data_IF_633556314504
#
_entry.id   IF_633556314504
#
_cell.length_a   1.000
_cell.length_b   1.000
_cell.length_c   1.000
_cell.angle_alpha   90.00
_cell.angle_beta   90.00
_cell.angle_gamma   90.00
#
_symmetry.space_group_name_H-M   'P 1'
#
loop_
_entity.id
_entity.type
_entity.pdbx_description
1 polymer ?
#
# COMPACT_ATOMS: atom_id res chain seq x y z
N UNK A 1 42.00 -26.36 4.32
CA UNK A 1 42.15 -25.19 3.62
C UNK A 1 40.95 -24.11 3.13
N UNK A 2 40.30 -23.44 3.95
CA UNK A 2 38.78 -23.02 3.45
C UNK A 2 39.82 -21.65 2.67
N UNK A 3 38.99 -21.73 1.09
CA UNK A 3 39.07 -20.17 0.59
C UNK A 3 37.63 -19.57 0.72
N UNK A 4 38.07 -18.46 1.79
CA UNK A 4 37.37 -17.47 1.82
C UNK A 4 36.55 -16.91 0.22
N UNK A 5 35.88 -16.45 -0.17
CA UNK A 5 35.26 -15.71 -1.52
C UNK A 5 35.23 -14.04 -0.81
N UNK A 6 36.12 -12.95 -0.72
CA UNK A 6 35.93 -12.43 -0.61
C UNK A 6 34.68 -11.41 -2.18
N UNK A 7 33.28 -10.70 -1.06
CA UNK A 7 32.52 -10.49 -1.98
C UNK A 7 32.96 -8.54 -2.19
N UNK A 8 33.59 -8.67 -3.14
CA UNK A 8 33.74 -6.85 -2.87
C UNK A 8 32.67 -6.35 -3.42
N UNK A 9 32.23 -5.46 -2.09
CA UNK A 9 30.68 -4.64 -2.06
C UNK A 9 31.68 -3.22 -3.16
N UNK A 10 31.63 -3.09 -4.50
CA UNK A 10 32.05 -2.14 -5.64
C UNK A 10 30.44 -1.04 -4.82
N UNK A 11 31.29 0.01 -4.03
CA UNK A 11 30.38 1.04 -3.43
C UNK A 11 30.06 1.62 -4.71
N UNK A 12 29.57 2.40 -5.66
CA UNK A 12 29.12 2.97 -7.13
C UNK A 12 28.61 3.61 -6.10
N UNK A 13 29.15 4.90 -6.01
CA UNK A 13 28.79 6.42 -5.37
C UNK A 13 28.73 7.10 -6.51
N UNK A 14 26.59 7.26 -6.70
CA UNK A 14 26.70 7.94 -8.03
C UNK A 14 26.16 9.33 -7.28
N UNK A 15 27.24 10.53 -7.49
CA UNK A 15 27.16 11.56 -7.05
C UNK A 15 26.46 12.21 -7.68
N UNK A 16 24.99 12.43 -7.62
CA UNK A 16 23.95 13.28 -7.92
C UNK A 16 24.42 14.66 -7.61
N UNK A 17 24.42 15.15 -8.66
CA UNK A 17 25.24 16.66 -8.42
C UNK A 17 23.66 17.22 -8.23
N UNK A 18 23.51 17.81 -6.96
CA UNK A 18 21.92 18.44 -6.79
C UNK A 18 22.35 19.97 -6.70
N UNK A 19 22.07 20.61 -8.29
CA UNK A 19 22.08 21.53 -7.90
C UNK A 19 21.17 22.90 -7.25
N UNK A 20 21.07 22.95 -6.04
CA UNK A 20 20.73 23.68 -5.06
C UNK A 20 20.79 25.25 -5.71
N UNK A 21 19.19 25.25 -6.42
CA UNK A 21 19.47 26.57 -6.84
C UNK A 21 19.00 27.16 -5.22
N UNK A 22 20.01 28.28 -4.77
CA UNK A 22 19.87 29.05 -4.10
C UNK A 22 19.13 30.53 -4.34
N UNK A 23 17.71 30.24 -4.06
CA UNK A 23 16.66 31.44 -4.21
C UNK A 23 17.62 32.89 -3.36
N UNK A 24 17.58 33.58 -4.15
CA UNK A 24 18.04 35.06 -3.16
C UNK A 24 16.78 35.11 -2.27
N UNK A 25 17.15 35.26 -1.40
CA UNK A 25 16.13 36.02 -0.04
C UNK A 25 15.06 37.06 -0.39
N UNK A 26 15.09 38.10 -1.44
CA UNK A 26 14.49 38.78 -1.80
C UNK A 26 13.76 39.02 -3.09
N UNK A 27 13.56 37.64 -4.01
CA UNK A 27 12.80 37.38 -5.49
C UNK A 27 11.39 36.85 -4.92
N UNK A 28 10.29 37.76 -5.83
CA UNK A 28 8.83 37.52 -5.68
C UNK A 28 8.76 36.35 -6.19
N UNK A 29 8.57 35.07 -5.78
CA UNK A 29 8.29 33.92 -6.36
C UNK A 29 6.96 34.42 -7.28
N UNK A 30 6.58 33.70 -8.08
CA UNK A 30 6.35 33.59 -9.88
C UNK A 30 5.07 32.04 -9.44
N UNK A 31 4.35 32.44 -10.38
CA UNK A 31 3.48 30.78 -10.54
C UNK A 31 4.05 30.22 -11.09
N UNK A 32 5.20 30.41 -12.14
CA UNK A 32 5.91 29.71 -13.26
C UNK A 32 6.81 29.34 -11.96
N UNK A 33 7.80 29.50 -11.36
CA UNK A 33 8.40 29.11 -10.36
C UNK A 33 7.77 28.07 -9.15
N UNK A 34 6.55 27.97 -9.02
CA UNK A 34 5.81 26.47 -8.24
C UNK A 34 5.66 25.68 -9.33
N UNK A 35 5.04 25.99 -10.65
CA UNK A 35 5.27 25.17 -12.08
C UNK A 35 6.30 24.45 -11.72
N UNK A 36 7.73 25.18 -12.06
CA UNK A 36 8.46 24.51 -12.12
C UNK A 36 9.22 23.59 -10.96
N UNK A 37 8.84 23.77 -9.38
CA UNK A 37 8.72 23.21 -8.41
C UNK A 37 8.07 21.40 -8.49
N UNK A 38 7.03 22.33 -9.50
CA UNK A 38 6.06 20.66 -9.31
C UNK A 38 6.32 19.80 -10.71
N UNK A 39 6.78 20.27 -11.67
CA UNK A 39 7.69 19.63 -12.51
C UNK A 39 8.86 18.69 -12.10
N UNK A 40 9.70 19.17 -11.23
CA UNK A 40 10.77 18.48 -10.59
C UNK A 40 10.32 17.58 -9.88
N UNK A 41 9.39 17.81 -9.02
CA UNK A 41 8.27 16.41 -8.34
C UNK A 41 7.99 15.68 -9.31
N UNK A 42 7.69 15.62 -10.68
CA UNK A 42 7.35 15.11 -11.26
C UNK A 42 9.11 13.96 -12.35
N UNK A 43 9.92 15.09 -12.13
CA UNK A 43 11.03 14.76 -12.59
C UNK A 43 11.52 13.27 -11.94
N UNK A 44 11.09 13.78 -10.37
CA UNK A 44 11.92 12.99 -9.16
C UNK A 44 11.49 11.15 -9.01
N UNK A 45 9.61 11.42 -8.99
CA UNK A 45 9.07 10.16 -9.05
C UNK A 45 9.43 9.27 -10.42
N UNK A 46 9.54 10.07 -11.83
CA UNK A 46 9.87 9.36 -12.98
C UNK A 46 11.30 8.86 -12.73
N UNK A 47 12.49 9.48 -12.29
CA UNK A 47 13.60 8.76 -12.00
C UNK A 47 13.54 7.51 -10.69
N UNK A 48 12.75 7.77 -9.77
CA UNK A 48 12.84 6.75 -8.78
C UNK A 48 11.79 5.73 -8.95
N UNK A 49 11.01 5.52 -10.23
CA UNK A 49 10.27 4.79 -10.68
C UNK A 49 10.62 3.42 -10.63
N UNK A 50 12.08 3.36 -11.20
CA UNK A 50 12.81 1.99 -11.39
C UNK A 50 13.64 1.53 -10.07
N UNK A 51 13.90 2.17 -8.99
CA UNK A 51 14.31 1.91 -7.94
C UNK A 51 12.70 0.78 -7.02
N UNK A 52 11.54 2.23 -7.31
CA UNK A 52 10.18 1.74 -6.82
C UNK A 52 9.96 0.56 -7.04
N UNK A 53 9.80 -0.05 -8.41
CA UNK A 53 9.41 -0.98 -9.16
C UNK A 53 10.17 -2.08 -8.53
N UNK A 54 11.77 -2.03 -8.33
CA UNK A 54 12.15 -2.95 -7.49
C UNK A 54 12.26 -3.46 -6.33
N UNK A 55 11.90 -2.13 -5.00
CA UNK A 55 11.37 -2.37 -3.89
C UNK A 55 9.84 -3.13 -3.76
N UNK A 56 9.24 -2.90 -4.75
CA UNK A 56 7.83 -3.63 -4.83
C UNK A 56 8.02 -5.26 -5.13
N UNK A 57 9.21 -5.13 -6.59
CA UNK A 57 9.40 -6.93 -6.57
C UNK A 57 9.34 -7.22 -5.24
N UNK A 58 10.86 -7.30 -4.60
CA UNK A 58 11.36 -7.69 -3.83
C UNK A 58 10.56 -7.72 -2.77
N UNK A 59 9.23 -6.76 -2.50
CA UNK A 59 8.35 -7.19 -1.21
C UNK A 59 7.68 -8.32 -2.00
N UNK A 60 7.49 -8.48 -3.02
CA UNK A 60 6.38 -9.84 -3.25
C UNK A 60 7.47 -10.94 -3.50
N UNK A 61 8.87 -11.16 -3.50
CA UNK A 61 9.43 -11.91 -3.68
C UNK A 61 9.90 -12.07 -1.92
N UNK A 62 9.83 -11.50 -1.10
CA UNK A 62 10.02 -11.85 0.14
C UNK A 62 8.81 -12.58 1.01
N UNK A 63 7.64 -12.54 0.08
CA UNK A 63 6.19 -13.13 0.59
C UNK A 63 6.42 -14.40 0.00
N UNK A 64 6.93 -14.29 -1.33
CA UNK A 64 7.17 -16.29 -1.40
C UNK A 64 8.25 -16.51 -1.08
N UNK A 65 9.20 -16.09 -0.69
CA UNK A 65 9.93 -16.91 0.53
C UNK A 65 9.57 -17.28 1.49
N UNK A 66 9.53 -16.21 2.22
CA UNK A 66 8.33 -16.56 3.71
C UNK A 66 7.39 -18.05 3.20
N UNK A 67 6.56 -17.75 2.60
CA UNK A 67 6.03 -18.77 2.39
C UNK A 67 7.12 -20.03 2.21
N UNK A 68 7.84 -20.27 1.44
CA UNK A 68 8.83 -21.31 1.16
C UNK A 68 9.68 -21.83 2.39
N UNK A 69 10.01 -20.87 3.51
CA UNK A 69 10.11 -21.10 4.18
C UNK A 69 9.49 -21.45 5.29
N UNK A 70 8.14 -21.02 5.51
CA UNK A 70 7.38 -21.92 6.31
C UNK A 70 7.14 -23.42 5.93
N UNK A 71 7.20 -23.76 4.79
CA UNK A 71 6.68 -24.87 4.02
C UNK A 71 8.13 -26.25 4.51
N UNK A 72 9.88 -25.29 4.17
CA UNK A 72 10.77 -26.17 4.68
C UNK A 72 11.12 -26.50 6.02
N UNK A 73 10.74 -25.32 6.86
CA UNK A 73 10.53 -25.71 8.07
C UNK A 73 9.40 -26.63 8.84
N UNK A 74 8.60 -27.10 8.28
CA UNK A 74 7.38 -27.63 8.90
C UNK A 74 7.95 -29.59 8.41
N UNK A 75 8.91 -29.56 7.04
CA UNK A 75 9.43 -30.31 6.41
C UNK A 75 10.87 -30.97 7.32
N UNK A 76 11.57 -30.24 8.11
CA UNK A 76 12.71 -30.05 8.42
C UNK A 76 11.77 -30.80 9.86
N UNK A 77 11.19 -30.29 10.64
CA UNK A 77 10.35 -30.71 11.77
C UNK A 77 9.73 -32.03 11.62
N UNK A 78 9.68 -32.83 10.05
CA UNK A 78 9.28 -34.38 9.74
C UNK A 78 10.23 -35.11 9.62
N UNK A 79 11.56 -34.22 9.20
CA UNK A 79 12.51 -35.33 9.21
C UNK A 79 13.56 -35.54 10.32
N UNK A 80 13.38 -34.44 11.48
CA UNK A 80 14.21 -34.54 12.48
C UNK A 80 13.31 -35.53 13.83
N UNK A 81 11.70 -35.61 13.17
CA UNK A 81 11.05 -36.45 14.08
C UNK A 81 11.54 -38.11 13.24
N UNK A 82 11.73 -38.44 11.98
CA UNK A 82 12.12 -39.49 11.68
C UNK A 82 13.92 -39.85 12.02
N UNK A 83 14.77 -38.82 12.09
CA UNK A 83 16.13 -39.40 12.43
C UNK A 83 15.73 -39.42 13.89
N UNK A 84 14.84 -38.72 15.17
CA UNK A 84 14.61 -39.10 16.42
C UNK A 84 14.64 -40.85 16.15
N UNK A 85 13.59 -41.08 15.55
CA UNK A 85 12.71 -42.31 15.90
C UNK A 85 13.93 -43.55 15.35
N UNK A 86 14.67 -42.92 14.63
CA UNK A 86 15.87 -44.14 13.77
C UNK A 86 16.71 -44.14 14.96
N UNK A 87 17.21 -43.51 15.20
CA UNK A 87 18.39 -43.26 16.43
C UNK A 87 17.60 -43.87 17.70
N UNK A 88 16.51 -44.06 17.87
CA UNK A 88 15.94 -44.68 19.34
C UNK A 88 15.87 -45.78 18.93
N UNK A 89 15.39 -46.63 17.81
CA UNK A 89 15.37 -47.80 17.36
C UNK A 89 16.81 -48.43 16.96
N UNK A 90 17.76 -47.89 17.25
CA UNK A 90 18.89 -48.40 17.32
C UNK A 90 19.36 -47.98 18.20
N UNK A 91 19.19 -47.45 19.50
CA UNK A 91 19.84 -47.58 20.69
C UNK A 91 19.23 -48.94 21.37
N UNK A 92 17.88 -48.98 21.48
CA UNK A 92 17.09 -50.35 21.96
C UNK A 92 17.66 -51.61 21.43
N UNK A 93 18.10 -51.62 20.01
CA UNK A 93 18.82 -52.55 19.70
C UNK A 93 20.40 -52.73 19.75
N UNK A 94 20.86 -51.75 19.93
CA UNK A 94 22.39 -51.91 20.57
C UNK A 94 22.36 -52.55 22.16
N UNK A 95 21.19 -51.62 22.98
CA UNK A 95 21.14 -52.54 24.76
C UNK A 95 20.47 -53.97 24.15
N UNK A 96 19.90 -54.24 23.65
CA UNK A 96 19.60 -55.89 23.23
C UNK A 96 20.71 -56.83 23.22
N UNK A 97 21.38 -56.50 21.79
CA UNK A 97 22.94 -57.02 21.60
C UNK A 97 24.12 -56.85 22.58
N UNK A 98 24.06 -56.08 23.49
CA UNK A 98 24.80 -55.84 24.33
C UNK A 98 24.20 -56.37 25.84
N UNK A 99 23.04 -56.26 26.22
CA UNK A 99 22.21 -57.48 26.87
C UNK A 99 22.75 -59.31 26.89
N UNK A 100 22.19 -59.37 25.77
CA UNK A 100 22.39 -60.52 24.90
C UNK A 100 23.59 -61.07 25.25
N UNK A 101 24.53 -60.28 24.77
CA UNK A 101 26.16 -60.65 24.49
C UNK A 101 26.79 -61.31 25.92
N UNK A 102 26.34 -60.81 27.32
CA UNK A 102 26.51 -61.30 28.49
C UNK A 102 26.31 -62.69 29.02
N UNK A 103 24.68 -63.00 28.64
CA UNK A 103 24.18 -64.21 28.48
C UNK A 103 24.64 -64.81 27.75
N UNK A 104 26.17 -65.77 28.02
CA UNK A 104 26.26 -67.01 27.03
C UNK A 104 25.82 -67.44 25.58
N UNK A 105 26.56 -66.60 24.68
CA UNK A 105 26.55 -67.11 23.32
C UNK A 105 26.61 -68.67 23.28
N UNK A 106 25.70 -69.23 23.11
CA UNK A 106 25.85 -70.66 22.59
C UNK A 106 26.61 -70.33 21.61
N UNK A 107 27.92 -70.79 21.25
CA UNK A 107 28.84 -71.05 20.21
C UNK A 107 27.88 -71.91 19.30
N UNK A 108 27.90 -71.31 18.21
CA UNK A 108 26.93 -71.82 16.66
C UNK A 108 27.77 -73.26 16.54
N UNK A 109 28.74 -73.30 17.21
CA UNK A 109 29.63 -75.15 16.79
C UNK A 109 29.15 -75.91 18.12
N UNK A 110 28.75 -75.70 18.94
CA UNK A 110 28.18 -75.83 20.47
C UNK A 110 26.84 -76.72 20.48
N UNK A 111 26.47 -77.63 19.28
CA UNK A 111 25.31 -78.19 19.29
C UNK A 111 25.65 -79.58 18.79
N UNK A 112 25.55 -80.80 19.53
CA UNK A 112 25.30 -82.22 19.17
C UNK A 112 24.44 -82.19 18.41
N UNK A 113 23.42 -81.52 17.99
CA UNK A 113 22.10 -81.48 16.45
C UNK A 113 22.40 -80.73 15.47
N UNK A 114 23.31 -81.82 14.50
CA UNK A 114 23.71 -81.22 13.45
C UNK A 114 23.02 -80.76 12.30
N UNK A 115 21.06 -81.48 13.06
CA UNK A 115 20.33 -81.00 12.02
C UNK A 115 19.78 -79.87 12.33
N UNK A 116 20.09 -78.97 13.08
CA UNK A 116 19.44 -77.84 13.57
C UNK A 116 20.33 -76.44 12.96
N UNK A 117 21.81 -77.15 12.29
CA UNK A 117 22.73 -75.85 12.15
C UNK A 117 22.18 -74.73 10.73
N UNK A 118 21.03 -75.70 9.92
CA UNK A 118 20.89 -74.43 9.07
C UNK A 118 19.65 -73.75 9.23
N UNK A 119 19.03 -73.76 10.32
CA UNK A 119 17.71 -73.25 10.99
C UNK A 119 18.94 -72.00 11.71
N UNK A 120 19.77 -72.33 12.80
CA UNK A 120 20.40 -71.09 13.28
C UNK A 120 20.96 -70.37 12.16
N UNK A 121 21.62 -70.94 11.17
CA UNK A 121 22.43 -69.71 9.89
C UNK A 121 21.42 -68.75 9.44
N UNK A 122 20.27 -69.65 9.06
CA UNK A 122 19.30 -68.83 8.86
C UNK A 122 18.84 -67.44 9.56
N UNK A 123 18.48 -68.03 10.87
CA UNK A 123 18.28 -67.11 11.74
C UNK A 123 19.33 -65.97 12.20
N UNK A 124 21.03 -65.99 11.97
CA UNK A 124 21.53 -65.20 12.00
C UNK A 124 21.65 -64.26 11.24
N UNK A 125 21.54 -64.91 9.87
CA UNK A 125 21.10 -64.22 8.57
C UNK A 125 20.01 -63.01 8.52
N UNK A 126 19.10 -63.47 8.99
CA UNK A 126 18.23 -62.49 9.29
C UNK A 126 18.44 -61.64 10.28
N UNK A 127 18.75 -61.80 11.47
CA UNK A 127 19.59 -60.95 12.25
C UNK A 127 20.29 -59.88 11.90
N UNK A 128 21.42 -60.26 11.20
CA UNK A 128 22.25 -59.21 10.64
C UNK A 128 20.83 -58.74 9.52
N UNK A 129 20.45 -59.16 8.68
CA UNK A 129 20.36 -58.36 7.57
C UNK A 129 19.10 -57.19 8.35
N UNK A 130 18.35 -57.61 9.32
CA UNK A 130 17.37 -56.49 10.23
C UNK A 130 18.83 -55.40 10.86
N UNK A 131 19.74 -55.79 11.37
CA UNK A 131 20.85 -54.89 11.95
C UNK A 131 21.08 -53.60 10.73
N UNK A 132 21.31 -54.53 9.49
CA UNK A 132 22.15 -53.30 8.43
C UNK A 132 20.99 -52.63 7.75
N UNK A 133 19.75 -53.14 8.14
CA UNK A 133 18.28 -52.16 7.06
C UNK A 133 18.14 -51.04 8.63
N UNK A 134 18.64 -51.44 9.78
CA UNK A 134 18.58 -50.08 10.84
C UNK A 134 19.09 -49.63 10.91
N UNK A 135 20.62 -49.84 10.48
CA UNK A 135 22.08 -48.90 10.23
C UNK A 135 21.53 -47.59 8.80
N UNK A 136 21.37 -48.74 7.85
CA UNK A 136 20.30 -47.73 6.68
C UNK A 136 19.84 -46.92 7.05
N UNK A 137 18.89 -47.35 7.63
CA UNK A 137 17.40 -45.96 8.10
C UNK A 137 18.21 -45.00 8.43
N UNK A 138 19.02 -45.09 9.90
CA UNK A 138 19.68 -44.12 10.62
C UNK A 138 20.65 -43.37 9.96
N UNK A 139 21.29 -44.38 8.99
CA UNK A 139 21.90 -42.72 7.71
C UNK A 139 21.29 -42.34 6.86
N UNK A 140 20.26 -43.15 6.56
CA UNK A 140 19.39 -42.30 5.50
C UNK A 140 18.90 -41.00 6.12
N UNK A 141 18.08 -41.29 7.38
CA UNK A 141 17.13 -40.38 8.31
C UNK A 141 18.38 -39.28 8.82
N UNK A 142 19.06 -39.57 8.89
CA UNK A 142 20.49 -38.30 9.26
C UNK A 142 20.41 -37.85 7.74
N UNK A 143 20.62 -38.47 7.21
CA UNK A 143 21.13 -37.52 5.17
C UNK A 143 20.43 -36.69 5.24
N UNK A 144 18.40 -37.08 4.84
CA UNK A 144 17.69 -36.62 4.81
C UNK A 144 17.30 -35.35 5.46
N UNK A 145 17.82 -34.93 6.90
CA UNK A 145 17.55 -34.25 8.26
C UNK A 145 18.85 -33.09 7.47
N UNK A 146 20.04 -33.81 7.04
CA UNK A 146 21.35 -32.49 7.12
C UNK A 146 21.06 -31.94 5.74
N UNK A 147 20.30 -32.42 4.58
CA UNK A 147 19.94 -32.03 2.98
C UNK A 147 18.68 -31.04 3.55
N UNK A 148 18.16 -31.54 4.78
CA UNK A 148 17.01 -30.66 4.57
C UNK A 148 17.28 -28.93 5.18
N UNK A 149 17.67 -29.19 6.50
CA UNK A 149 18.63 -28.49 7.27
C UNK A 149 19.20 -27.13 6.17
N UNK A 150 20.07 -27.70 5.68
CA UNK A 150 21.24 -27.29 4.45
C UNK A 150 20.06 -26.14 3.37
N UNK A 151 18.69 -26.47 3.28
CA UNK A 151 17.65 -26.03 2.41
C UNK A 151 17.53 -24.63 3.20
N UNK A 152 17.06 -24.77 4.41
CA UNK A 152 16.34 -24.08 5.45
C UNK A 152 17.80 -22.71 5.35
N UNK A 153 18.76 -23.24 6.18
CA UNK A 153 20.16 -22.32 6.10
C UNK A 153 19.97 -21.25 5.33
N UNK A 154 19.81 -21.99 3.72
CA UNK A 154 20.19 -21.30 2.45
C UNK A 154 18.91 -19.80 2.23
N UNK A 155 17.78 -20.88 2.84
CA UNK A 155 16.91 -20.04 2.29
C UNK A 155 16.73 -18.60 3.51
N UNK A 156 17.15 -18.73 4.77
CA UNK A 156 17.22 -17.93 5.56
C UNK A 156 18.51 -16.79 5.11
N UNK A 157 19.63 -17.19 4.47
CA UNK A 157 20.47 -16.44 4.10
C UNK A 157 19.58 -15.43 2.85
N UNK A 158 19.20 -16.13 2.05
CA UNK A 158 18.62 -15.65 0.86
C UNK A 158 17.59 -14.35 0.85
N UNK A 159 16.80 -14.43 2.25
CA UNK A 159 15.74 -13.84 3.38
C UNK A 159 16.89 -12.19 3.39
N UNK A 160 17.99 -12.85 4.43
CA UNK A 160 18.51 -11.56 4.83
C UNK A 160 19.29 -10.80 3.73
N UNK A 161 19.77 -11.33 2.81
CA UNK A 161 20.17 -10.48 1.47
C UNK A 161 18.86 -9.33 0.86
N UNK A 162 18.00 -10.14 0.33
CA UNK A 162 16.53 -9.83 0.29
C UNK A 162 16.57 -8.20 0.96
N UNK A 163 16.35 -8.46 2.15
CA UNK A 163 16.25 -7.56 3.54
C UNK A 163 17.01 -6.19 3.26
N UNK A 164 18.34 -6.66 3.28
CA UNK A 164 19.35 -5.77 2.76
C UNK A 164 19.41 -4.70 1.84
N UNK A 165 18.98 -5.57 0.59
CA UNK A 165 18.71 -4.70 -0.64
C UNK A 165 17.37 -3.94 -0.82
N UNK A 166 16.20 -4.43 0.33
CA UNK A 166 14.98 -3.41 0.32
C UNK A 166 15.71 -2.26 1.11
N UNK A 167 16.24 -2.95 2.44
CA UNK A 167 16.76 -1.33 2.89
C UNK A 167 17.59 -0.35 2.27
N UNK A 168 18.40 -0.70 1.51
CA UNK A 168 19.29 0.20 0.59
C UNK A 168 18.39 1.05 -0.31
N UNK A 169 17.28 -0.08 -0.70
CA UNK A 169 16.35 0.73 -1.56
C UNK A 169 15.41 1.70 -1.14
N UNK A 170 14.70 1.96 -0.21
CA UNK A 170 14.64 2.39 1.00
C UNK A 170 14.87 3.33 1.25
N UNK A 171 15.96 3.38 1.33
CA UNK A 171 17.15 4.89 1.88
C UNK A 171 16.94 5.40 0.79
N UNK A 172 17.39 4.84 -0.38
CA UNK A 172 17.53 6.07 -1.60
C UNK A 172 16.48 6.61 -1.91
N UNK A 173 15.54 5.74 -2.09
CA UNK A 173 14.32 6.26 -2.80
C UNK A 173 13.66 7.27 -1.52
N UNK A 174 13.49 7.95 -0.37
CA UNK A 174 13.11 8.48 0.76
C UNK A 174 14.15 9.47 0.97
N UNK A 175 15.55 9.56 0.85
CA UNK A 175 16.57 10.65 0.90
C UNK A 175 16.11 11.21 -0.52
N UNK A 176 15.91 10.47 -1.49
CA UNK A 176 15.55 11.77 -3.11
C UNK A 176 14.17 12.39 -2.66
N UNK A 177 13.01 11.84 -2.21
CA UNK A 177 11.84 12.24 -1.95
C UNK A 177 12.14 13.32 -0.73
N UNK A 178 12.86 13.05 0.41
CA UNK A 178 13.05 14.41 1.31
C UNK A 178 13.64 15.50 0.70
N UNK A 179 14.60 15.93 0.04
CA UNK A 179 15.22 16.30 -1.17
C UNK A 179 14.40 17.43 -1.96
N UNK A 180 13.49 16.55 -2.65
CA UNK A 180 12.49 17.15 -3.28
C UNK A 180 11.18 17.78 -2.57
N UNK A 181 11.32 16.77 -1.92
CA UNK A 181 9.70 17.82 -0.66
C UNK A 181 10.25 19.22 -0.08
N UNK A 182 11.98 19.37 0.27
CA UNK A 182 12.03 20.19 0.98
C UNK A 182 12.25 21.51 0.08
N UNK A 183 12.94 21.86 -1.18
CA UNK A 183 12.29 22.33 -2.24
C UNK A 183 10.89 22.92 -2.45
N UNK A 184 10.22 21.77 -2.83
CA UNK A 184 8.73 21.75 -3.11
C UNK A 184 8.05 23.08 -1.95
N UNK A 185 8.15 22.55 -0.71
CA UNK A 185 7.92 23.31 0.45
C UNK A 185 7.99 24.82 0.50
N UNK A 186 9.43 24.63 -0.15
CA UNK A 186 9.75 26.06 0.41
C UNK A 186 9.54 27.55 -0.45
N UNK A 187 9.44 26.94 -1.99
CA UNK A 187 8.29 27.51 -3.11
C UNK A 187 7.68 27.71 -2.39
N UNK A 188 6.52 26.61 -2.26
CA UNK A 188 4.83 26.41 -2.15
C UNK A 188 4.33 27.95 -0.78
N UNK A 189 5.65 27.84 0.46
CA UNK A 189 5.54 28.75 1.58
C UNK A 189 5.54 29.92 1.05
N UNK A 190 6.37 30.24 0.25
CA UNK A 190 7.02 31.72 -0.52
C UNK A 190 5.68 32.40 -1.26
N UNK A 191 5.26 31.24 -1.87
CA UNK A 191 3.94 31.69 -2.64
C UNK A 191 2.73 31.91 -2.13
N UNK A 192 2.71 30.98 -1.30
CA UNK A 192 1.60 31.22 -0.17
C UNK A 192 1.68 31.97 0.61
N UNK A 193 2.41 32.66 1.01
CA UNK A 193 2.80 34.12 1.91
C UNK A 193 2.76 35.26 1.07
N UNK A 194 3.79 35.41 -0.22
CA UNK A 194 2.69 36.48 -1.46
C UNK A 194 1.42 36.67 -1.62
N UNK A 195 0.96 35.50 -1.82
CA UNK A 195 -0.37 35.11 -2.12
C UNK A 195 -1.51 36.11 -1.21
N UNK A 196 -1.18 35.46 -0.16
CA UNK A 196 -1.75 36.14 1.24
C UNK A 196 -1.73 37.69 1.42
N UNK A 197 -0.43 38.22 0.93
CA UNK A 197 0.21 39.66 1.29
C UNK A 197 -1.27 40.03 0.10
N UNK A 198 -1.27 39.83 -1.22
CA UNK A 198 -1.46 40.51 -2.29
C UNK A 198 -3.12 40.84 -1.81
N UNK A 199 -3.89 39.53 -1.44
CA UNK A 199 -5.08 39.13 -1.05
C UNK A 199 -5.84 40.39 0.25
N UNK A 200 -4.34 40.36 1.00
CA UNK A 200 -5.17 41.50 2.22
C UNK A 200 -4.52 43.05 1.62
N UNK A 201 -3.84 43.44 0.89
CA UNK A 201 -3.79 44.43 -0.14
C UNK A 201 -5.21 45.03 -0.66
N UNK A 202 -5.65 44.12 -1.65
CA UNK A 202 -6.86 44.27 -2.24
C UNK A 202 -7.75 43.96 -1.43
N UNK A 203 -8.31 43.26 -0.48
CA UNK A 203 -8.90 43.70 0.92
C UNK A 203 -9.11 45.24 1.01
N UNK A 204 -7.75 45.81 1.92
CA UNK A 204 -7.28 46.84 2.14
C UNK A 204 -7.97 47.80 0.78
N UNK A 205 -7.56 48.06 -0.21
CA UNK A 205 -7.86 48.74 -1.24
C UNK A 205 -9.29 48.77 -1.60
N UNK A 206 -10.19 47.94 -1.28
CA UNK A 206 -11.58 47.72 -1.54
C UNK A 206 -12.13 48.76 -0.86
N UNK A 207 -11.74 47.97 0.55
CA UNK A 207 -12.33 48.58 2.12
C UNK A 207 -11.86 50.31 1.82
N UNK A 208 -10.76 51.16 1.32
CA UNK A 208 -10.85 52.42 1.24
C UNK A 208 -11.31 53.35 0.07
N UNK A 209 -11.60 51.86 -0.81
CA UNK A 209 -12.65 52.86 -1.76
C UNK A 209 -13.95 52.54 -1.61
N UNK A 210 -14.62 51.68 -0.61
CA UNK A 210 -15.65 51.92 -0.38
C UNK A 210 -16.08 53.23 0.45
N UNK A 211 -14.93 53.40 1.65
CA UNK A 211 -14.77 54.27 2.63
C UNK A 211 -15.04 55.84 2.22
N UNK A 212 -14.60 55.51 0.87
CA UNK A 212 -14.45 57.11 -0.17
C UNK A 212 -15.45 57.34 -0.56
N UNK A 213 -15.96 56.43 -1.08
CA UNK A 213 -17.79 56.47 -1.92
C UNK A 213 -18.72 56.80 -0.91
N UNK A 214 -19.04 56.35 0.30
CA UNK A 214 -19.58 56.78 1.33
C UNK A 214 -19.62 58.08 2.01
N UNK A 215 -17.76 58.69 1.82
CA UNK A 215 -17.68 59.97 2.32
C UNK A 215 -18.08 61.15 1.26
N UNK A 216 -18.37 60.85 0.21
CA UNK A 216 -19.23 61.74 -1.11
C UNK A 216 -20.12 61.83 -0.58
N UNK A 217 -21.64 60.56 -0.28
CA UNK A 217 -22.48 61.18 -0.63
C UNK A 217 -23.18 62.21 0.63
N UNK A 218 -22.19 62.44 1.51
CA UNK A 218 -22.75 63.51 2.48
C UNK A 218 -23.02 65.16 2.52
N UNK A 219 -22.35 65.38 0.99
CA UNK A 219 -22.71 66.74 0.99
C UNK A 219 -23.09 67.12 -0.50
N UNK A 220 -24.28 67.48 -0.02
CA UNK A 220 -25.45 67.98 -0.63
C UNK A 220 -27.07 68.08 -0.78
N UNK A 221 -27.20 68.63 0.43
CA UNK A 221 -28.57 68.92 0.45
C UNK A 221 -29.16 70.02 1.57
N UNK A 222 -28.90 71.58 0.66
CA UNK A 222 -29.49 72.52 1.68
C UNK A 222 -30.82 72.07 1.80
N UNK A 223 -31.26 72.32 3.32
CA UNK A 223 -33.18 72.42 3.88
C UNK A 223 -33.71 73.30 3.19
N UNK A 224 -34.50 73.07 2.09
CA UNK A 224 -35.52 74.11 1.94
C UNK A 224 -36.61 73.84 2.56
N UNK A 225 -37.50 74.86 3.94
CA UNK A 225 -38.21 74.43 4.40
C UNK A 225 -39.63 74.39 3.67
N UNK A 226 -40.36 73.45 3.97
CA UNK A 226 -41.81 73.93 3.29
C UNK A 226 -42.86 72.86 4.42
N UNK A 227 -43.61 73.43 4.87
CA UNK A 227 -43.95 73.15 5.70
C UNK A 227 -46.01 72.15 4.91
N UNK A 228 -46.60 71.03 5.68
CA UNK A 228 -47.26 71.08 5.69
C UNK A 228 -48.10 69.71 5.66
N UNK A 229 -48.85 69.67 7.11
CA UNK A 229 -50.24 68.14 7.21
C UNK A 229 -50.03 67.14 7.36
N UNK A 230 -49.92 66.65 8.76
CA UNK A 230 -50.60 65.48 9.68
C UNK A 230 -51.73 65.04 8.13
N UNK A 231 -51.21 63.46 8.34
CA UNK A 231 -52.45 62.32 9.05
C UNK A 231 -52.07 61.06 9.44
N UNK A 232 -52.39 60.91 10.11
CA UNK A 232 -53.04 59.24 10.54
C UNK A 232 -53.09 58.23 10.49
N UNK A 233 -52.71 56.99 9.72
CA UNK A 233 -53.80 56.18 9.98
C UNK A 233 -53.05 54.59 10.75
N UNK A 234 -53.44 54.63 11.58
CA UNK A 234 -53.09 52.56 11.80
C UNK A 234 -53.80 51.98 11.28
N UNK A 235 -53.45 50.46 11.24
CA UNK A 235 -53.96 49.11 11.35
C UNK A 235 -52.98 47.86 10.99
N UNK A 236 -52.55 47.15 11.53
CA UNK A 236 -53.07 45.89 12.41
C UNK A 236 -52.48 44.85 11.13
N UNK A 237 -52.01 43.87 12.20
CA UNK A 237 -51.38 43.09 12.15
C UNK A 237 -52.89 41.80 11.15
N UNK A 238 -52.01 40.96 10.08
CA UNK A 238 -52.37 39.19 10.36
C UNK A 238 -51.48 38.42 9.63
N UNK A 239 -51.34 37.71 10.44
CA UNK A 239 -50.29 35.89 10.39
C UNK A 239 -51.25 35.67 9.44
N UNK A 240 -50.82 34.68 8.52
CA UNK A 240 -51.86 33.65 8.04
C UNK A 240 -51.00 32.85 7.21
N UNK A 241 -51.00 31.51 8.02
CA UNK A 241 -50.41 29.74 7.82
C UNK A 241 -50.99 29.34 6.33
N UNK A 242 -50.09 28.41 5.99
CA UNK A 242 -50.19 27.01 5.03
C UNK A 242 -51.28 27.27 3.88
N UNK A 243 -50.38 26.52 3.04
CA UNK A 243 -51.26 25.63 2.24
C UNK A 243 -50.08 24.59 1.31
N UNK A 244 -50.06 23.29 1.67
CA UNK A 244 -49.47 22.46 0.69
C UNK A 244 -50.54 22.04 -1.22
N UNK A 245 -49.66 22.08 -1.58
CA UNK A 245 -50.55 21.40 -2.98
C UNK A 245 -49.88 20.36 -3.75
N UNK A 246 -50.12 19.03 -3.63
CA UNK A 246 -49.19 17.91 -4.59
C UNK A 246 -49.99 17.91 -6.10
N UNK A 247 -48.92 17.83 -6.80
CA UNK A 247 -49.07 17.46 -8.63
C UNK A 247 -48.82 16.16 -8.30
N UNK A 248 -49.39 15.18 -8.73
CA UNK A 248 -49.56 13.20 -9.46
C UNK A 248 -49.06 13.50 -11.07
N UNK A 249 -48.53 12.95 -11.51
CA UNK A 249 -48.44 12.62 -12.69
C UNK A 249 -47.54 11.44 -13.18
N UNK A 250 -48.25 10.00 -13.24
CA UNK A 250 -48.45 9.17 -13.94
C UNK A 250 -47.54 8.83 -14.98
N UNK A 251 -47.19 7.55 -14.51
CA UNK A 251 -46.47 6.63 -15.66
C UNK A 251 -47.35 6.13 -17.07
N UNK A 252 -46.08 6.25 -18.00
CA UNK A 252 -46.88 5.72 -19.26
C UNK A 252 -46.00 4.56 -19.58
N UNK A 253 -46.05 3.19 -19.98
CA UNK A 253 -45.49 2.38 -20.07
C UNK A 253 -45.85 1.62 -21.32
N UNK A 254 -44.70 1.34 -22.21
CA UNK A 254 -44.89 1.26 -23.71
C UNK A 254 -44.60 0.03 -24.04
N UNK A 255 -44.90 -1.20 -23.60
CA UNK A 255 -44.39 -2.91 -24.36
C UNK A 255 -43.92 -2.65 -26.23
N UNK A 256 -43.02 -3.43 -26.79
CA UNK A 256 -42.39 -3.34 -28.01
C UNK A 256 -41.86 -4.70 -28.28
N UNK A 257 -42.56 -5.79 -28.32
CA UNK A 257 -42.30 -7.16 -28.95
C UNK A 257 -40.88 -7.64 -29.87
N UNK A 258 -40.53 -8.45 -28.94
CA UNK A 258 -39.82 -9.60 -29.73
C UNK A 258 -39.88 -9.75 -31.53
N UNK A 259 -38.82 -9.63 -32.25
CA UNK A 259 -38.73 -10.95 -33.17
C UNK A 259 -37.35 -11.73 -33.37
N UNK A 260 -36.76 -12.87 -33.42
CA UNK A 260 -35.81 -13.79 -33.41
C UNK A 260 -35.64 -14.43 -34.45
N UNK A 261 -34.63 -14.44 -34.82
CA UNK A 261 -33.93 -15.21 -36.04
C UNK A 261 -32.67 -15.34 -35.23
N UNK A 262 -31.92 -16.67 -36.11
CA UNK A 262 -30.44 -17.27 -35.71
C UNK A 262 -29.09 -17.13 -36.82
N UNK A 263 -27.93 -17.16 -36.45
CA UNK A 263 -27.12 -18.06 -37.15
C UNK A 263 -26.16 -16.93 -37.90
N UNK A 264 -24.87 -16.80 -37.03
CA UNK A 264 -23.66 -17.39 -37.94
C UNK A 264 -22.66 -17.11 -37.25
N UNK A 265 -21.99 -18.00 -36.55
CA UNK A 265 -20.53 -18.03 -35.60
C UNK A 265 -19.38 -17.74 -36.84
N UNK A 266 -18.61 -16.66 -36.31
CA UNK A 266 -17.85 -16.26 -36.63
C UNK A 266 -16.88 -15.54 -35.81
N UNK A 267 -15.48 -16.67 -35.59
CA UNK A 267 -14.94 -15.91 -34.53
C UNK A 267 -13.86 -15.17 -34.41
N UNK A 268 -14.17 -14.32 -33.96
CA UNK A 268 -13.01 -13.29 -34.19
C UNK A 268 -12.59 -12.73 -32.41
N UNK A 269 -11.33 -12.90 -32.10
CA UNK A 269 -10.95 -13.01 -31.46
C UNK A 269 -10.60 -11.36 -31.17
N UNK A 270 -11.71 -11.15 -30.45
CA UNK A 270 -12.06 -9.91 -29.37
C UNK A 270 -10.43 -9.35 -28.52
N UNK A 271 -10.10 -8.68 -28.98
CA UNK A 271 -9.19 -7.81 -28.30
C UNK A 271 -10.01 -7.11 -27.39
N UNK A 272 -9.74 -6.86 -26.53
CA UNK A 272 -10.40 -6.20 -25.15
C UNK A 272 -9.72 -4.94 -25.14
N UNK A 273 -9.97 -3.70 -26.24
CA UNK A 273 -9.69 -2.46 -25.58
C UNK A 273 -9.90 -2.65 -24.15
N UNK A 274 -8.72 -2.55 -23.05
CA UNK A 274 -8.77 -1.87 -22.04
C UNK A 274 -9.43 -0.35 -22.05
N UNK A 275 -11.02 0.17 -22.06
CA UNK A 275 -10.98 1.07 -21.83
C UNK A 275 -10.52 2.10 -20.91
N UNK A 276 -9.25 2.51 -20.69
CA UNK A 276 -9.24 3.74 -19.67
C UNK A 276 -10.32 4.22 -19.15
N UNK A 277 -10.13 4.25 -17.60
CA UNK A 277 -11.54 4.53 -16.58
C UNK A 277 -11.49 6.22 -16.94
N UNK A 278 -12.56 7.05 -17.27
CA UNK A 278 -13.09 7.94 -17.23
C UNK A 278 -12.44 8.97 -16.56
N UNK A 279 -11.64 10.11 -16.47
CA UNK A 279 -11.35 11.07 -15.62
C UNK A 279 -12.30 11.42 -14.36
N UNK A 280 -12.76 11.62 -13.81
CA UNK A 280 -13.70 11.95 -12.67
C UNK A 280 -13.97 13.27 -13.38
N UNK A 281 -15.14 13.47 -13.30
CA UNK A 281 -15.64 15.02 -14.01
C UNK A 281 -15.49 15.70 -12.70
N UNK A 282 -15.04 17.02 -12.54
CA UNK A 282 -15.31 17.81 -11.79
C UNK A 282 -13.38 18.20 -11.13
N UNK A 283 -12.38 17.98 -11.83
CA UNK A 283 -11.06 18.03 -11.80
C UNK A 283 -10.50 17.02 -10.47
N UNK A 284 -9.21 16.13 -10.56
CA UNK A 284 -8.83 15.54 -9.63
C UNK A 284 -7.32 16.26 -9.72
N UNK A 285 -7.47 15.47 -8.77
CA UNK A 285 -5.65 16.09 -8.03
C UNK A 285 -4.79 14.79 -7.75
N UNK A 286 -3.49 15.14 -7.72
CA UNK A 286 -2.39 13.54 -6.66
C UNK A 286 -2.99 13.99 -5.45
N UNK A 287 -3.43 12.68 -4.73
CA UNK A 287 -4.04 12.96 -3.17
C UNK A 287 -2.84 12.92 -2.34
N UNK A 288 -1.09 13.07 -2.92
CA UNK A 288 -0.11 13.42 -2.13
C UNK A 288 0.27 14.28 -2.79
N UNK A 289 0.15 15.72 -1.66
CA UNK A 289 0.81 17.05 -1.81
C UNK A 289 2.27 16.93 -1.76
N UNK A 290 2.84 16.43 -2.30
CA UNK A 290 4.42 16.33 -2.37
C UNK A 290 4.97 15.40 -3.26
N UNK A 291 6.30 15.32 -2.95
CA UNK A 291 7.32 14.28 -4.04
C UNK A 291 6.32 13.22 -3.42
N UNK A 292 6.37 11.72 -4.32
CA UNK A 292 6.03 10.46 -4.07
C UNK A 292 6.86 9.82 -5.57
N UNK A 293 6.79 8.22 -4.99
CA UNK A 293 7.02 7.75 -6.20
C UNK A 293 6.19 6.10 -5.94
N UNK A 294 6.08 5.55 -6.97
CA UNK A 294 5.36 4.83 -7.19
C UNK A 294 5.11 3.75 -8.09
N UNK A 295 4.90 2.55 -8.16
CA UNK A 295 4.80 1.93 -9.39
C UNK A 295 3.56 0.66 -9.09
N UNK A 296 3.27 -0.11 -10.56
CA UNK A 296 1.80 -0.99 -10.43
C UNK A 296 2.73 -2.14 -9.66
N UNK A 297 1.83 -2.06 -8.49
CA UNK A 297 1.78 -3.69 -8.42
C UNK A 297 0.64 -3.97 -7.47
N UNK A 298 -0.31 -3.79 -8.32
CA UNK A 298 -1.75 -4.57 -8.68
C UNK A 298 -1.63 -6.14 -8.51
N UNK A 299 -2.10 -6.72 -8.14
CA UNK A 299 -1.91 -8.36 -7.77
C UNK A 299 -0.98 -8.90 -7.23
N UNK A 300 0.04 -7.72 -6.86
CA UNK A 300 1.38 -8.26 -6.60
C UNK A 300 1.10 -9.06 -4.85
N UNK A 301 2.13 -10.38 -4.62
CA UNK A 301 1.37 -10.85 -3.65
C UNK A 301 2.35 -9.83 -2.40
N UNK A 302 1.71 -10.48 -1.15
CA UNK A 302 1.92 -9.55 0.25
C UNK A 302 1.98 -10.95 0.69
N UNK A 303 2.09 -10.56 2.37
CA UNK A 303 2.25 -11.66 3.35
C UNK A 303 0.98 -12.50 4.07
N UNK A 304 1.26 -13.50 4.01
CA UNK A 304 -0.14 -14.38 4.45
C UNK A 304 -1.00 -14.36 3.16
N UNK A 305 -0.44 -14.41 2.01
CA UNK A 305 -0.95 -15.10 0.50
C UNK A 305 -2.36 -14.53 0.49
N UNK A 306 -2.24 -12.97 0.51
CA UNK A 306 -2.82 -11.79 0.01
C UNK A 306 -2.33 -11.14 -1.25
N UNK A 307 -3.43 -10.99 -1.74
CA UNK A 307 -2.59 -10.35 -3.46
C UNK A 307 -3.51 -8.54 -2.86
N UNK A 308 -2.68 -7.64 -3.65
CA UNK A 308 -2.27 -5.96 -2.92
C UNK A 308 -3.22 -5.55 -3.59
N UNK A 309 -4.67 -4.90 -3.27
CA UNK A 309 -5.77 -4.57 -4.00
C UNK A 309 -5.60 -2.49 -3.63
N UNK A 310 -4.43 -2.39 -4.18
CA UNK A 310 -4.83 -0.47 -4.01
C UNK A 310 -2.97 -0.36 -4.98
N UNK A 311 -2.47 1.26 -4.74
CA UNK A 311 -1.20 1.38 -5.28
C UNK A 311 -1.17 2.36 -4.06
N UNK A 312 0.91 1.98 -3.55
CA UNK A 312 1.41 2.44 -3.07
C UNK A 312 2.09 3.35 -3.12
N UNK A 313 1.87 4.72 -2.50
CA UNK A 313 2.53 6.09 -2.94
C UNK A 313 3.40 6.62 -1.95
N UNK A 314 4.56 5.54 -2.46
CA UNK A 314 5.58 6.29 -1.17
C UNK A 314 6.19 7.38 -1.16
N UNK A 315 5.88 8.24 0.01
CA UNK A 315 6.38 9.47 0.41
C UNK A 315 7.09 9.83 1.63
N UNK A 316 7.40 11.04 1.82
CA UNK A 316 7.84 10.99 3.64
C UNK A 316 7.02 10.90 4.33
N UNK A 317 7.15 10.51 5.39
CA UNK A 317 5.99 10.68 6.82
C UNK A 317 5.95 11.90 6.80
N UNK A 318 4.70 12.03 7.46
CA UNK A 318 4.01 13.89 7.53
C UNK A 318 3.92 15.09 6.24
N UNK A 319 4.08 13.80 4.72
CA UNK A 319 4.04 14.97 3.92
C UNK A 319 2.45 14.65 3.41
N UNK A 320 1.87 15.61 2.81
CA UNK A 320 0.43 16.36 3.13
C UNK A 320 -0.67 15.62 2.26
N UNK A 321 -1.39 14.93 2.78
CA UNK A 321 -2.50 14.00 1.95
C UNK A 321 -4.09 15.01 1.73
N UNK A 322 -4.48 15.18 0.17
CA UNK A 322 -5.77 15.56 -0.41
C UNK A 322 -6.40 14.81 -0.67
N UNK A 323 -7.42 15.32 -0.97
CA UNK A 323 -8.68 14.78 -1.69
C UNK A 323 -8.35 14.80 -3.40
N UNK A 324 -8.48 13.43 -3.50
CA UNK A 324 -8.39 13.01 -4.99
C UNK A 324 -9.61 13.83 -6.30
N UNK A 325 -10.57 13.81 -4.96
CA UNK A 325 -11.54 14.51 -5.89
C UNK A 325 -12.78 15.20 -4.70
N UNK A 326 -13.42 16.19 -5.25
CA UNK A 326 -14.61 17.02 -4.13
C UNK A 326 -15.51 15.38 -3.88
N UNK A 327 -15.90 15.73 -2.73
CA UNK A 327 -16.56 14.70 -2.36
C UNK A 327 -17.11 14.65 -0.45
N UNK A 328 -17.10 13.00 0.18
CA UNK A 328 -17.62 13.28 1.73
C UNK A 328 -16.76 11.85 2.64
N UNK A 329 -16.13 12.79 3.46
CA UNK A 329 -15.39 11.70 4.40
C UNK A 329 -16.45 10.95 5.12
N UNK A 330 -15.98 9.21 4.76
CA UNK A 330 -16.75 8.91 4.90
C UNK A 330 -16.40 7.60 6.32
N UNK A 331 -16.19 6.99 7.20
CA UNK A 331 -15.88 6.04 8.26
C UNK A 331 -14.52 6.47 8.13
N UNK A 332 -13.50 7.26 8.56
CA UNK A 332 -12.71 7.50 9.24
C UNK A 332 -12.21 6.79 10.44
N UNK A 333 -11.77 5.62 10.24
CA UNK A 333 -11.19 4.78 11.24
C UNK A 333 -9.64 4.24 11.48
N UNK A 334 -9.58 3.57 12.71
CA UNK A 334 -8.15 2.67 12.80
C UNK A 334 -8.27 0.84 12.71
N UNK A 335 -7.52 0.34 11.85
CA UNK A 335 -7.50 -0.99 11.75
C UNK A 335 -5.89 -1.76 11.97
N UNK A 336 -6.11 -3.47 11.87
CA UNK A 336 -5.13 -3.81 11.81
C UNK A 336 -3.79 -3.47 10.60
N UNK A 337 -4.43 -3.72 9.87
CA UNK A 337 -3.60 -3.66 8.11
C UNK A 337 -3.81 -2.52 7.53
N UNK A 338 -4.98 -1.14 7.52
CA UNK A 338 -4.81 -0.48 6.99
C UNK A 338 -4.03 0.65 8.04
N UNK A 339 -4.45 0.65 8.79
CA UNK A 339 -3.63 1.74 10.23
C UNK A 339 -5.05 2.52 9.95
N UNK A 340 -4.37 3.99 10.44
CA UNK A 340 -5.12 5.17 10.57
C UNK A 340 -5.63 5.43 8.70
N UNK A 341 -7.08 5.31 8.30
CA UNK A 341 -7.29 5.44 6.98
C UNK A 341 -9.02 5.96 7.54
N UNK A 342 -9.37 6.00 6.16
CA UNK A 342 -10.46 6.88 5.89
C UNK A 342 -11.02 6.38 4.64
N UNK A 343 -12.50 6.57 4.09
CA UNK A 343 -12.77 6.62 2.59
C UNK A 343 -13.27 7.92 2.15
N UNK A 344 -13.07 8.25 0.74
CA UNK A 344 -13.44 9.38 0.47
C UNK A 344 -14.79 9.06 -0.53
N UNK A 345 -16.07 8.64 -0.84
CA UNK A 345 -17.23 8.56 -1.48
C UNK A 345 -16.90 10.31 -2.21
N UNK A 346 -16.84 9.91 -3.81
CA UNK A 346 -16.89 11.03 -4.67
C UNK A 346 -18.00 11.81 -4.91
N UNK A 347 -17.91 13.04 -5.76
CA UNK A 347 -19.22 13.31 -6.10
C UNK A 347 -19.70 12.72 -7.28
N UNK A 348 -18.51 11.94 -8.08
CA UNK A 348 -18.60 11.44 -9.18
C UNK A 348 -19.51 9.64 -9.26
N UNK A 349 -19.39 9.45 -8.06
CA UNK A 349 -20.06 7.74 -7.07
C UNK A 349 -19.02 6.97 -6.87
N UNK A 350 -17.73 7.38 -7.13
CA UNK A 350 -16.80 6.26 -6.72
C UNK A 350 -16.42 6.43 -5.37
N UNK A 351 -15.73 5.54 -5.11
CA UNK A 351 -15.25 5.43 -3.05
C UNK A 351 -13.60 5.41 -3.45
N UNK A 352 -13.04 6.27 -2.87
CA UNK A 352 -11.80 6.40 -2.59
C UNK A 352 -10.81 5.83 -0.70
N UNK A 353 -10.20 5.13 -0.94
CA UNK A 353 -9.45 4.36 0.21
C UNK A 353 -8.05 4.75 0.55
N UNK A 354 -8.05 5.39 1.88
CA UNK A 354 -6.88 6.56 2.10
C UNK A 354 -6.24 5.15 3.44
N UNK A 355 -5.05 5.18 3.25
CA UNK A 355 -4.51 3.68 4.29
C UNK A 355 -3.51 4.47 5.40
N UNK A 356 -2.71 3.88 5.93
CA UNK A 356 -1.28 4.18 6.66
C UNK A 356 -0.87 5.68 6.89
N UNK A 357 -1.78 6.26 7.40
CA UNK A 357 -2.33 7.59 7.97
C UNK A 357 -1.45 8.06 9.06
N UNK A 358 -0.39 8.88 9.55
CA UNK A 358 -0.09 9.53 10.42
C UNK A 358 -0.98 10.10 11.80
N UNK A 359 -1.77 10.97 11.08
CA UNK A 359 -2.55 11.83 11.20
C UNK A 359 -3.76 12.73 10.48
N UNK A 360 -5.22 12.47 10.86
CA UNK A 360 -6.31 13.47 10.30
C UNK A 360 -5.62 15.31 10.37
N UNK A 361 -6.01 15.93 9.59
CA UNK A 361 -6.01 17.01 10.05
C UNK A 361 -7.33 17.32 11.20
N UNK A 362 -7.27 18.25 12.03
CA UNK A 362 -8.41 18.78 13.28
C UNK A 362 -9.75 18.75 12.52
N UNK A 363 -10.81 18.45 13.31
CA UNK A 363 -11.37 18.41 12.54
C UNK A 363 -12.36 17.67 11.57
N UNK A 364 -11.30 16.60 10.80
CA UNK A 364 -11.92 15.71 9.76
C UNK A 364 -12.87 14.60 10.86
N UNK A 365 -14.29 14.34 9.78
CA UNK A 365 -14.87 13.60 10.80
C UNK A 365 -15.95 13.20 9.37
N UNK A 366 -16.42 12.26 10.13
CA UNK A 366 -17.43 11.22 9.20
C UNK A 366 -18.47 12.50 8.57
N UNK A 367 -18.70 12.11 7.43
CA UNK A 367 -19.88 12.86 6.96
C UNK A 367 -19.19 14.49 6.37
N UNK A 368 -18.09 14.87 6.72
CA UNK A 368 -17.11 16.53 6.55
C UNK A 368 -17.23 16.30 4.74
N UNK A 369 -17.97 17.31 4.19
CA UNK A 369 -17.93 17.37 2.91
C UNK A 369 -16.56 17.85 2.17
N UNK A 370 -16.02 17.72 1.02
CA UNK A 370 -14.62 18.18 0.80
C UNK A 370 -14.23 18.30 -0.80
N UNK A 371 -13.45 19.25 -0.39
CA UNK A 371 -13.36 19.72 -1.92
C UNK A 371 -12.04 19.24 -2.91
N UNK A 372 -11.84 19.19 -4.04
CA UNK A 372 -10.40 18.46 -4.71
C UNK A 372 -9.54 19.21 -3.96
N UNK A 373 -8.35 18.14 -3.93
CA UNK A 373 -7.25 19.46 -3.17
C UNK A 373 -7.31 19.50 -1.48
N UNK A 374 -8.48 19.46 -0.76
CA UNK A 374 -8.47 19.79 0.59
C UNK A 374 -8.10 19.26 1.45
N UNK A 375 -6.96 19.48 2.33
CA UNK A 375 -6.37 18.15 3.35
C UNK A 375 -7.17 17.76 4.03
N UNK A 376 -6.84 16.29 4.06
CA UNK A 376 -7.39 15.38 4.76
C UNK A 376 -6.21 14.93 5.69
N UNK A 377 -5.39 14.83 5.68
CA UNK A 377 -4.29 13.96 7.05
C UNK A 377 -2.91 14.42 6.23
N UNK A 378 -2.19 13.12 6.80
CA UNK A 378 -0.85 12.76 6.28
C UNK A 378 0.00 11.50 6.15
N UNK A 379 0.67 11.95 4.97
CA UNK A 379 1.18 10.46 4.95
C UNK A 379 1.89 9.42 6.27
N UNK A 380 1.78 8.80 6.61
CA UNK A 380 2.45 7.72 7.78
C UNK A 380 2.60 6.45 6.90
N UNK A 381 2.95 5.32 8.10
CA UNK A 381 2.96 3.75 7.92
C UNK A 381 2.57 3.40 9.27
N UNK A 382 1.35 3.31 9.19
CA UNK A 382 0.53 2.95 10.70
C UNK A 382 -0.48 2.00 10.61
N UNK A 383 -1.01 0.91 11.05
CA UNK A 383 -1.28 -0.85 10.64
C UNK A 383 0.07 -1.62 10.06
N UNK A 384 0.18 -2.10 8.89
CA UNK A 384 0.93 -3.17 8.22
C UNK A 384 1.10 -2.77 7.14
N UNK A 385 1.98 -1.60 7.12
CA UNK A 385 3.26 -1.14 6.87
C UNK A 385 4.25 -0.58 7.01
N UNK A 386 5.35 -1.10 6.61
CA UNK A 386 6.93 -1.45 6.68
C UNK A 386 7.71 -0.08 6.54
N UNK A 387 6.99 0.73 5.76
CA UNK A 387 8.01 2.07 5.02
C UNK A 387 6.77 3.34 4.66
N UNK A 388 6.82 4.47 5.04
CA UNK A 388 5.60 5.50 4.71
C UNK A 388 5.37 5.33 3.28
N UNK A 389 3.96 5.58 3.48
CA UNK A 389 3.24 5.66 1.87
C UNK A 389 2.29 5.82 2.25
N UNK A 390 1.22 6.35 1.06
CA UNK A 390 -0.23 6.42 0.81
C UNK A 390 -0.73 5.24 0.49
N UNK A 391 -1.46 4.21 0.99
CA UNK A 391 -1.79 3.03 0.25
C UNK A 391 -3.29 3.48 -0.20
N UNK A 392 -3.88 3.70 -1.87
CA UNK A 392 -4.69 4.20 -2.33
C UNK A 392 -5.99 3.02 -2.89
N UNK A 393 -6.82 3.01 -2.30
CA UNK A 393 -7.57 1.48 -2.77
C UNK A 393 -8.80 2.63 -3.78
N UNK A 394 -9.22 2.31 -4.61
CA UNK A 394 -10.41 2.90 -5.69
C UNK A 394 -11.47 1.80 -6.29
N UNK A 395 -12.58 2.17 -5.63
CA UNK A 395 -13.99 1.44 -6.17
C UNK A 395 -14.76 2.32 -6.83
N UNK A 396 -14.39 1.86 -8.52
CA UNK A 396 -15.23 2.41 -9.34
C UNK A 396 -17.11 2.19 -9.33
N UNK A 397 -17.76 3.03 -9.17
CA UNK A 397 -19.40 2.91 -8.78
C UNK A 397 -19.51 3.11 -7.48
N UNK A 398 -18.39 3.18 -6.34
CA UNK A 398 -18.71 3.22 -4.92
C UNK A 398 -18.87 1.93 -4.04
N UNK A 399 -19.55 1.87 -2.97
CA UNK A 399 -19.29 0.39 -2.06
C UNK A 399 -20.23 -0.10 -2.62
N UNK A 400 -19.69 -1.24 -2.35
CA UNK A 400 -20.33 -2.87 -3.25
C UNK A 400 -20.12 -3.39 -4.53
N UNK A 401 -18.99 -2.13 -5.44
CA UNK A 401 -18.41 -2.69 -6.65
C UNK A 401 -17.57 -3.22 -5.90
N UNK A 402 -16.59 -3.96 -7.11
CA UNK A 402 -15.44 -4.74 -7.30
C UNK A 402 -14.06 -3.33 -7.16
N UNK A 403 -13.54 -3.38 -6.41
CA UNK A 403 -11.93 -2.53 -6.22
C UNK A 403 -11.56 -2.96 -7.66
N UNK A 404 -10.66 -1.79 -8.10
CA UNK A 404 -9.85 -1.73 -9.51
C UNK A 404 -8.54 -1.37 -8.96
N UNK A 405 -7.73 -1.22 -10.03
CA UNK A 405 -6.43 -0.50 -10.03
C UNK A 405 -6.53 0.45 -10.52
N UNK A 406 -6.22 1.73 -9.53
CA UNK A 406 -5.90 2.79 -9.16
C UNK A 406 -4.49 3.39 -10.15
N UNK A 407 -3.59 2.40 -10.42
CA UNK A 407 -2.30 2.65 -10.50
C UNK A 407 -2.47 3.83 -12.02
N UNK A 408 -3.45 3.26 -12.56
CA UNK A 408 -3.45 4.00 -13.83
C UNK A 408 -4.07 5.44 -13.55
N UNK A 409 -5.06 5.58 -12.81
CA UNK A 409 -5.44 7.38 -12.20
C UNK A 409 -4.09 8.05 -11.72
N UNK A 410 -4.04 7.56 -10.54
CA UNK A 410 -2.57 7.77 -9.94
C UNK A 410 -1.58 8.52 -10.60
N UNK A 411 -1.07 7.69 -11.67
CA UNK A 411 -0.13 7.65 -12.33
C UNK A 411 -0.57 9.24 -13.55
N UNK A 412 -1.81 9.08 -13.99
CA UNK A 412 -2.42 10.68 -14.78
C UNK A 412 -2.07 11.91 -13.70
N UNK A 413 -1.92 11.61 -12.51
CA UNK A 413 -2.16 13.02 -11.17
C UNK A 413 -1.21 13.32 -10.87
N UNK A 414 -0.33 12.62 -10.48
CA UNK A 414 1.28 12.55 -10.08
C UNK A 414 2.19 12.35 -10.47
N UNK A 415 2.11 11.51 -12.12
CA UNK A 415 3.32 11.24 -13.16
C UNK A 415 3.41 12.60 -13.40
#
# INVERSE_FOLDING_TARGET
>A
MRKAAAVAIVFLTAVGSTLLIVFPAAADVSSADLDLARDRLRQVNERLHDETARYDQAIADEALLQDRLDGLVVDLAGRERALVLARSAARDRAAEMYMTAGASSPSITATDDVARLPARFVYLAAVSQTDRELVNRLEVSRRDYEQQKALVDQAIVEQQSLRIEMESLVSTIFSELDAANAEYRSVKAQWDAQEAERIRREQEEAARLAFLATSTTTTTTRPTSTTTTTSATTTTTASGTSTTAGITTTSTTTSGTTTTTPDTTTTTASTTATTLPSQPPGGATCPVDGATSFSDTWGAPRPGGRAHHGTDLLASEGTPLVAIEGGQVWSPNWDAEGGLGLYLKGDDGDLWYYAHLSSYVPGLVDGLRLEVGQRIGYVGHTGNASVSHLHLGWYPGGYGHPIANPYPVALSLCG
#
